data_IF_609504786629
#
_entry.id   IF_609504786629
#
_cell.length_a   1.000
_cell.length_b   1.000
_cell.length_c   1.000
_cell.angle_alpha   90.00
_cell.angle_beta   90.00
_cell.angle_gamma   90.00
#
_symmetry.space_group_name_H-M   'P 1'
#
loop_
_entity.id
_entity.type
_entity.pdbx_description
1 polymer ?
#
# COMPACT_ATOMS: atom_id res chain seq x y z
N UNK A 1 32.00 1.01 24.34
CA UNK A 1 31.18 2.11 24.45
C UNK A 1 29.94 1.38 23.37
N UNK A 2 28.69 1.68 22.90
CA UNK A 2 27.82 1.52 22.18
C UNK A 2 28.00 2.10 20.71
N UNK A 3 28.27 1.77 19.79
CA UNK A 3 28.00 1.87 18.53
C UNK A 3 27.46 2.00 17.52
N UNK A 4 26.08 2.94 17.08
CA UNK A 4 25.14 2.59 16.08
C UNK A 4 25.26 3.34 14.64
N UNK A 5 25.56 2.67 13.47
CA UNK A 5 25.56 2.86 12.05
C UNK A 5 24.30 3.15 11.48
N UNK A 6 23.57 3.88 10.98
CA UNK A 6 22.37 3.48 10.03
C UNK A 6 22.58 4.44 8.25
N UNK A 7 22.34 3.58 7.34
CA UNK A 7 23.05 3.82 6.64
C UNK A 7 21.42 3.91 5.44
N UNK A 8 21.08 4.68 4.46
CA UNK A 8 20.08 4.72 3.56
C UNK A 8 20.22 5.16 2.63
N UNK A 9 19.60 4.95 1.42
CA UNK A 9 19.55 5.71 0.04
C UNK A 9 18.44 6.39 -0.42
N UNK A 10 18.80 7.57 -0.43
CA UNK A 10 17.42 8.52 -0.39
C UNK A 10 16.44 8.38 -1.96
N UNK A 11 15.37 8.54 -2.03
CA UNK A 11 14.83 8.76 -3.25
C UNK A 11 15.36 9.57 -4.65
N UNK A 12 16.52 10.40 -4.48
CA UNK A 12 16.93 11.28 -4.79
C UNK A 12 18.40 11.01 -5.13
N UNK A 13 18.87 9.16 -5.12
CA UNK A 13 20.11 8.74 -4.73
C UNK A 13 21.57 9.27 -4.17
N UNK A 14 20.96 10.11 -3.17
CA UNK A 14 21.87 9.80 -2.46
C UNK A 14 22.08 9.77 -1.02
N UNK A 15 22.98 8.88 -0.84
CA UNK A 15 23.82 8.35 0.41
C UNK A 15 23.57 8.44 1.59
N UNK A 16 22.83 8.68 2.61
CA UNK A 16 22.91 8.78 3.77
C UNK A 16 23.69 8.23 4.99
N UNK A 17 24.73 8.39 5.87
CA UNK A 17 25.21 7.78 7.00
C UNK A 17 25.01 8.74 8.27
N UNK A 18 24.37 7.71 9.53
CA UNK A 18 24.47 8.19 10.14
C UNK A 18 25.32 7.59 11.08
N UNK A 19 25.95 7.91 12.44
CA UNK A 19 27.04 7.12 13.50
C UNK A 19 26.67 7.87 14.94
N UNK A 20 25.74 7.10 15.39
CA UNK A 20 25.85 7.53 17.14
C UNK A 20 27.05 6.53 17.73
N UNK A 21 27.79 7.47 18.50
CA UNK A 21 28.52 7.17 19.78
C UNK A 21 28.34 7.68 20.79
N UNK A 22 28.65 6.86 21.84
CA UNK A 22 28.43 7.18 23.12
C UNK A 22 28.67 6.41 24.51
N UNK A 23 28.72 6.38 25.55
CA UNK A 23 28.41 6.19 27.37
C UNK A 23 27.01 5.49 27.06
N UNK A 24 26.06 6.03 26.80
CA UNK A 24 24.66 5.74 26.75
C UNK A 24 24.00 6.27 25.15
N UNK A 25 23.50 5.20 24.37
CA UNK A 25 22.84 5.70 23.22
C UNK A 25 21.42 5.40 23.70
N UNK A 26 20.38 6.55 23.57
CA UNK A 26 18.68 6.01 24.27
C UNK A 26 18.26 5.72 23.19
N UNK A 27 17.71 4.69 23.25
CA UNK A 27 16.14 4.39 22.30
C UNK A 27 15.63 5.77 21.44
N UNK A 28 14.81 6.40 22.38
CA UNK A 28 14.28 7.54 22.14
C UNK A 28 15.02 8.50 21.27
N UNK A 29 16.32 8.62 20.96
CA UNK A 29 17.17 9.65 20.12
C UNK A 29 17.48 8.74 19.01
N UNK A 30 17.28 7.04 19.28
CA UNK A 30 17.41 6.30 17.56
C UNK A 30 16.70 6.48 16.94
N UNK A 31 15.28 6.46 18.13
CA UNK A 31 13.62 6.46 17.10
C UNK A 31 13.44 7.58 16.37
N UNK A 32 14.06 8.77 17.04
CA UNK A 32 13.86 10.13 16.28
C UNK A 32 14.18 10.17 15.02
N UNK A 33 15.82 9.85 14.75
CA UNK A 33 16.62 9.79 13.98
C UNK A 33 16.07 8.91 12.51
N UNK A 34 15.24 7.44 13.22
CA UNK A 34 14.46 6.95 12.67
C UNK A 34 13.54 7.63 11.13
N UNK A 35 12.77 8.38 12.71
CA UNK A 35 11.22 8.95 11.69
C UNK A 35 12.26 10.26 11.16
N UNK A 36 13.51 11.15 11.17
CA UNK A 36 13.44 12.09 10.35
C UNK A 36 14.19 11.36 8.98
N UNK A 37 14.81 10.01 8.88
CA UNK A 37 14.69 9.48 7.66
C UNK A 37 13.53 8.78 6.95
N UNK A 38 12.70 8.48 7.52
CA UNK A 38 11.00 8.76 7.00
C UNK A 38 10.95 9.43 6.00
N UNK A 39 10.91 10.99 7.18
CA UNK A 39 10.60 12.48 6.01
C UNK A 39 11.10 12.25 4.77
N UNK A 40 12.78 12.30 5.30
CA UNK A 40 13.48 12.92 3.88
C UNK A 40 13.45 11.63 2.80
N UNK A 41 13.06 10.37 2.92
CA UNK A 41 13.29 9.22 2.32
C UNK A 41 11.34 9.54 1.94
N UNK A 42 10.73 10.38 2.17
CA UNK A 42 9.43 10.71 1.50
C UNK A 42 8.41 9.62 1.73
N UNK A 43 8.35 9.07 2.70
CA UNK A 43 7.86 7.64 3.14
C UNK A 43 6.50 7.99 3.71
N UNK A 44 6.49 9.03 4.37
CA UNK A 44 5.27 9.72 5.49
C UNK A 44 3.82 10.26 4.00
N UNK A 45 4.21 11.10 3.14
CA UNK A 45 3.54 11.15 2.06
C UNK A 45 3.59 10.01 1.08
N UNK A 46 3.97 9.31 0.84
CA UNK A 46 4.03 8.32 0.48
C UNK A 46 3.07 6.97 0.66
N UNK A 47 3.13 7.33 2.13
CA UNK A 47 2.09 5.92 3.18
C UNK A 47 0.65 6.30 3.02
N UNK A 48 0.55 7.82 3.41
CA UNK A 48 -0.75 8.87 2.70
C UNK A 48 -1.28 8.69 1.85
N UNK A 49 -0.80 9.07 0.51
CA UNK A 49 -1.12 8.92 -1.22
C UNK A 49 -1.59 7.52 -1.21
N UNK A 50 -0.70 6.41 -0.51
CA UNK A 50 -0.78 4.72 -0.93
C UNK A 50 -2.30 4.84 -0.55
N UNK A 51 -2.53 5.20 1.33
CA UNK A 51 -3.79 4.68 1.93
C UNK A 51 -4.65 5.56 1.06
N UNK A 52 -4.93 6.66 1.00
CA UNK A 52 -6.14 7.67 0.14
C UNK A 52 -6.04 6.61 -1.30
N UNK A 53 -5.17 6.52 -1.46
CA UNK A 53 -5.61 5.55 -3.42
C UNK A 53 -6.66 3.97 -3.20
N UNK A 54 -5.61 3.56 -1.82
CA UNK A 54 -6.01 1.96 -1.26
C UNK A 54 -8.02 2.34 -0.93
N UNK A 55 -7.96 3.44 -0.03
CA UNK A 55 -9.70 3.81 0.28
C UNK A 55 -10.67 4.16 -0.76
N UNK A 56 -10.07 4.86 -1.72
CA UNK A 56 -10.86 5.33 -3.11
C UNK A 56 -10.77 4.46 -3.60
N UNK A 57 -9.81 3.09 -4.11
CA UNK A 57 -10.21 1.75 -5.13
C UNK A 57 -11.19 0.72 -4.27
N UNK A 58 -11.11 1.09 -3.20
CA UNK A 58 -11.67 0.29 -2.33
C UNK A 58 -13.25 0.95 -2.49
N UNK A 59 -13.74 2.03 -2.29
CA UNK A 59 -14.65 2.24 -2.15
C UNK A 59 -15.55 1.96 -3.49
N UNK A 60 -14.76 2.08 -4.70
CA UNK A 60 -15.24 1.89 -6.44
C UNK A 60 -15.67 0.89 -6.37
N UNK A 61 -15.04 0.02 -5.66
CA UNK A 61 -15.37 -1.41 -6.41
C UNK A 61 -16.02 -1.96 -5.38
N UNK A 62 -16.29 -1.46 -3.83
CA UNK A 62 -17.28 -1.96 -3.27
C UNK A 62 -19.17 -1.32 -3.88
N UNK A 63 -19.12 0.02 -4.50
CA UNK A 63 -19.92 0.60 -5.03
C UNK A 63 -20.37 -0.34 -6.63
N UNK A 64 -19.23 -0.49 -7.04
CA UNK A 64 -19.36 -1.45 -8.80
C UNK A 64 -19.75 -3.18 -8.30
N UNK A 65 -19.26 -3.65 -7.57
CA UNK A 65 -18.70 -4.87 -6.99
C UNK A 65 -19.10 -5.47 -5.88
N UNK A 66 -19.67 -5.08 -5.07
CA UNK A 66 -20.11 -5.62 -3.55
C UNK A 66 -21.11 -6.54 -3.42
N UNK A 67 -22.36 -6.40 -4.49
CA UNK A 67 -23.03 -7.34 -4.94
C UNK A 67 -22.60 -8.66 -4.82
N UNK A 68 -21.40 -9.12 -5.06
CA UNK A 68 -21.11 -10.10 -5.29
C UNK A 68 -20.32 -10.91 -7.00
N UNK A 69 -20.75 -9.55 -7.77
CA UNK A 69 -20.43 -9.98 -8.82
C UNK A 69 -18.87 -10.19 -9.10
N UNK A 70 -18.68 -10.83 -10.08
CA UNK A 70 -16.99 -11.47 -10.76
C UNK A 70 -16.45 -10.23 -11.10
N UNK A 71 -15.44 -9.67 -11.05
CA UNK A 71 -14.56 -8.76 -12.06
C UNK A 71 -13.19 -8.72 -12.36
N UNK A 72 -12.45 -7.95 -13.01
CA UNK A 72 -10.89 -8.35 -13.04
C UNK A 72 -10.43 -6.69 -12.59
N UNK A 73 -9.21 -6.93 -12.90
CA UNK A 73 -8.25 -5.83 -13.04
C UNK A 73 -8.46 -4.32 -13.81
N UNK A 74 -9.53 -4.91 -15.06
CA UNK A 74 -9.56 -4.08 -16.02
C UNK A 74 -11.04 -3.91 -16.19
N UNK A 75 -11.65 -4.66 -15.16
CA UNK A 75 -13.37 -3.92 -14.77
C UNK A 75 -13.29 -3.05 -14.06
N UNK A 76 -12.36 -2.83 -12.81
CA UNK A 76 -11.78 -1.96 -11.79
C UNK A 76 -11.12 -0.78 -12.45
N UNK A 77 -10.49 -0.86 -13.16
CA UNK A 77 -9.71 0.31 -13.93
C UNK A 77 -10.45 1.30 -14.77
N UNK A 78 -11.44 0.43 -15.18
CA UNK A 78 -13.01 0.84 -16.13
C UNK A 78 -13.62 1.64 -14.92
N UNK A 79 -14.27 1.11 -14.24
CA UNK A 79 -14.76 1.59 -13.27
C UNK A 79 -14.49 3.06 -12.58
N UNK A 80 -13.10 2.85 -12.10
CA UNK A 80 -12.31 4.16 -11.81
C UNK A 80 -12.51 5.23 -12.51
N UNK A 81 -12.03 4.92 -14.01
CA UNK A 81 -11.64 6.02 -15.06
C UNK A 81 -13.40 6.55 -14.81
N UNK A 82 -14.31 5.81 -15.13
CA UNK A 82 -16.11 6.12 -15.20
C UNK A 82 -16.42 7.03 -14.02
N UNK A 83 -16.15 7.30 -12.91
CA UNK A 83 -16.30 7.03 -11.45
C UNK A 83 -15.87 8.11 -10.95
N UNK A 84 -14.86 8.53 -11.41
CA UNK A 84 -13.72 9.86 -10.96
C UNK A 84 -12.98 10.31 -12.17
N UNK A 85 -13.08 9.64 -13.20
CA UNK A 85 -12.61 10.53 -13.99
C UNK A 85 -10.03 10.11 -13.91
N UNK A 86 -10.13 8.98 -13.39
CA UNK A 86 -8.50 8.95 -12.96
C UNK A 86 -8.52 7.97 -14.21
N UNK A 87 -7.17 8.30 -14.39
CA UNK A 87 -6.37 7.27 -15.26
C UNK A 87 -5.16 6.53 -14.57
N UNK A 88 -5.39 5.47 -14.21
CA UNK A 88 -4.16 4.39 -13.73
C UNK A 88 -3.67 3.59 -14.09
N UNK A 89 -2.46 3.05 -13.83
CA UNK A 89 -1.74 2.10 -14.99
C UNK A 89 -2.36 0.87 -14.44
N UNK A 90 -2.62 -0.09 -14.96
CA UNK A 90 -3.70 -1.23 -15.32
C UNK A 90 -2.32 -2.20 -13.63
N UNK A 91 -1.26 -2.07 -13.83
CA UNK A 91 -0.62 -2.54 -12.93
C UNK A 91 -0.69 -2.05 -11.46
N UNK A 92 -1.02 -0.74 -11.13
CA UNK A 92 -1.17 -0.03 -10.02
C UNK A 92 -2.47 -1.02 -9.58
N UNK A 93 -3.74 -0.52 -10.02
CA UNK A 93 -5.09 -1.80 -9.81
C UNK A 93 -4.73 -3.11 -9.71
N UNK A 94 -3.46 -3.64 -10.28
CA UNK A 94 -3.34 -5.17 -10.03
C UNK A 94 -2.67 -5.16 -8.42
N UNK A 95 -2.02 -4.42 -8.07
CA UNK A 95 -1.24 -4.44 -6.73
C UNK A 95 -1.86 -4.11 -6.09
N UNK A 96 -3.23 -2.91 -5.91
CA UNK A 96 -3.82 -3.35 -5.31
C UNK A 96 -4.97 -4.15 -4.71
N UNK A 97 -5.11 -4.39 -5.92
CA UNK A 97 -5.95 -6.05 -5.98
C UNK A 97 -5.58 -7.56 -4.99
N UNK A 98 -4.42 -7.42 -5.58
CA UNK A 98 -3.10 -8.28 -4.54
C UNK A 98 -3.53 -7.92 -3.16
N UNK A 99 -3.32 -6.88 -2.91
CA UNK A 99 -3.05 -6.51 -0.99
C UNK A 99 -4.44 -6.86 -0.98
N UNK A 100 -5.65 -6.22 -1.36
CA UNK A 100 -7.08 -6.57 -0.85
C UNK A 100 -7.24 -7.91 -0.61
N UNK A 101 -6.61 -9.27 -1.44
CA UNK A 101 -7.41 -10.63 -1.73
C UNK A 101 -5.77 -10.86 -0.43
N UNK A 102 -4.53 -10.21 -0.38
CA UNK A 102 -3.82 -10.93 0.60
C UNK A 102 -4.52 -10.57 2.23
N UNK A 103 -5.46 -9.56 2.17
CA UNK A 103 -5.79 -9.46 3.34
C UNK A 103 -7.33 -10.05 3.57
N UNK A 104 -8.25 -10.93 3.06
CA UNK A 104 -8.78 -11.59 2.87
C UNK A 104 -10.43 -10.53 2.75
N UNK A 105 -10.01 -9.67 2.08
CA UNK A 105 -11.21 -8.74 1.61
C UNK A 105 -11.84 -8.98 0.20
N UNK A 106 -10.89 -9.83 -0.92
CA UNK A 106 -11.22 -10.29 -2.09
C UNK A 106 -10.77 -11.71 -2.00
N UNK A 107 -11.69 -12.43 -3.07
CA UNK A 107 -11.49 -14.29 -3.15
C UNK A 107 -10.91 -13.98 -4.55
N UNK A 108 -10.36 -14.98 -4.95
CA UNK A 108 -10.39 -15.09 -6.20
C UNK A 108 -10.73 -16.25 -6.70
N UNK A 109 -11.51 -16.46 -8.05
CA UNK A 109 -12.52 -17.51 -8.80
C UNK A 109 -11.27 -18.12 -9.73
N UNK A 110 -10.73 -18.00 -9.97
CA UNK A 110 -9.56 -18.21 -11.01
C UNK A 110 -9.04 -17.31 -12.26
N UNK A 111 -8.81 -17.84 -13.56
CA UNK A 111 -8.31 -16.87 -14.47
C UNK A 111 -9.57 -17.09 -15.63
N UNK A 112 -9.49 -16.40 -16.32
CA UNK A 112 -10.24 -15.50 -17.33
C UNK A 112 -9.52 -14.42 -18.61
N UNK A 113 -9.34 -15.69 -19.29
CA UNK A 113 -7.84 -15.25 -19.90
C UNK A 113 -6.97 -15.36 -19.55
N UNK A 114 -6.37 -13.90 -19.47
CA UNK A 114 -5.09 -13.51 -19.11
C UNK A 114 -4.89 -12.85 -17.72
N UNK A 115 -6.02 -12.73 -17.45
CA UNK A 115 -6.66 -11.83 -16.08
C UNK A 115 -6.93 -12.72 -14.87
N UNK A 116 -7.08 -12.56 -13.67
CA UNK A 116 -7.64 -12.99 -12.45
C UNK A 116 -8.79 -12.25 -11.98
N UNK A 117 -9.88 -13.37 -12.28
CA UNK A 117 -11.03 -12.72 -11.68
C UNK A 117 -11.33 -12.96 -9.88
N UNK A 118 -11.60 -11.69 -9.74
CA UNK A 118 -11.97 -12.02 -8.09
C UNK A 118 -13.47 -11.22 -7.63
N UNK A 119 -13.80 -11.92 -6.55
CA UNK A 119 -15.10 -11.29 -5.91
C UNK A 119 -14.92 -11.02 -4.64
N UNK A 120 -15.49 -10.00 -4.04
CA UNK A 120 -15.85 -9.11 -2.83
C UNK A 120 -15.71 -10.69 -1.70
N UNK A 121 -15.17 -10.34 -0.85
CA UNK A 121 -15.22 -11.42 0.53
C UNK A 121 -16.38 -10.95 1.30
N UNK A 122 -17.92 -12.07 1.61
CA UNK A 122 -18.81 -11.66 2.52
C UNK A 122 -18.69 -11.99 3.74
N UNK A 123 -17.08 -12.16 3.98
CA UNK A 123 -16.76 -12.06 5.80
C UNK A 123 -17.22 -10.68 6.57
N UNK A 124 -17.91 -10.60 6.96
CA UNK A 124 -18.00 -9.23 8.19
C UNK A 124 -16.64 -10.47 9.39
N UNK A 125 -15.97 -9.39 9.59
CA UNK A 125 -14.94 -9.72 10.48
C UNK A 125 -15.92 -10.21 11.65
N UNK A 126 -16.52 -11.73 11.73
CA UNK A 126 -17.19 -11.61 13.71
C UNK A 126 -15.67 -11.06 14.39
N UNK A 127 -16.13 -10.20 15.47
CA UNK A 127 -15.80 -10.19 16.31
C UNK A 127 -15.66 -11.07 17.61
N UNK A 128 -14.63 -12.00 17.87
CA UNK A 128 -15.28 -12.82 18.99
C UNK A 128 -14.14 -12.36 19.99
#
# INVERSE_FOLDING_TARGET
>A
MPKIKIEDILPTGEKISIVLEGSEVAESRVLQILEMLRIMAGNEQRIEDTSKLAETLWNVLLDRFGDGKPFTSRDLLKAVFEDLGINLKLNTISTYLLRFYRRGLLRRLGKEGMSIRYVVSKRIPQTV
#
